data_IF_873238782388
#
_entry.id   IF_873238782388
#
_cell.length_a   1.000
_cell.length_b   1.000
_cell.length_c   1.000
_cell.angle_alpha   90.00
_cell.angle_beta   90.00
_cell.angle_gamma   90.00
#
_symmetry.space_group_name_H-M   'P 1'
#
loop_
_entity.id
_entity.type
_entity.pdbx_description
1 polymer ?
#
# COMPACT_ATOMS: atom_id res chain seq x y z
N UNK A 1 4.37 7.83 46.43
CA UNK A 1 3.14 8.56 46.10
C UNK A 1 3.14 8.37 44.41
N UNK A 2 2.09 8.26 43.92
CA UNK A 2 1.27 7.22 42.72
C UNK A 2 2.25 7.35 41.74
N UNK A 3 3.02 6.19 40.51
CA UNK A 3 2.98 5.62 39.28
C UNK A 3 1.65 5.81 38.63
N UNK A 4 1.47 6.42 37.28
CA UNK A 4 0.41 6.50 36.70
C UNK A 4 0.81 5.30 35.89
N UNK A 5 -0.49 4.58 35.66
CA UNK A 5 -0.62 3.24 35.16
C UNK A 5 -0.41 3.26 33.54
N UNK A 6 0.59 2.08 33.32
CA UNK A 6 0.87 1.93 31.66
C UNK A 6 -0.24 1.77 31.02
N UNK A 7 -1.13 2.49 30.35
CA UNK A 7 -1.69 1.94 28.96
C UNK A 7 -1.49 1.53 27.94
N UNK A 8 -1.91 -0.14 27.39
CA UNK A 8 -1.41 0.21 25.92
C UNK A 8 -1.26 1.16 25.60
N UNK A 9 0.66 0.95 24.78
CA UNK A 9 0.75 1.35 23.74
C UNK A 9 -0.48 1.93 22.47
N UNK A 10 -0.52 2.92 21.89
CA UNK A 10 -0.81 3.47 20.80
C UNK A 10 -0.62 2.07 19.73
N UNK A 11 -1.56 1.81 18.58
CA UNK A 11 -1.27 0.51 17.89
C UNK A 11 -0.02 1.86 16.94
N UNK A 12 1.13 1.37 16.97
CA UNK A 12 2.24 1.80 16.02
C UNK A 12 1.69 1.50 14.57
N UNK A 13 1.84 3.23 14.04
CA UNK A 13 1.74 3.30 12.86
C UNK A 13 2.48 1.77 11.98
N UNK A 14 1.32 0.82 11.18
CA UNK A 14 1.77 -0.38 11.05
C UNK A 14 3.49 -0.29 10.15
N UNK A 15 4.10 -0.88 10.26
CA UNK A 15 5.59 -0.98 10.27
C UNK A 15 5.72 -0.54 8.87
N UNK A 16 7.16 0.44 9.00
CA UNK A 16 7.64 1.15 7.82
C UNK A 16 7.60 0.08 6.91
N UNK A 17 6.91 0.28 5.46
CA UNK A 17 7.26 -1.15 4.30
C UNK A 17 8.53 -0.34 3.95
N UNK A 18 9.27 -1.70 3.42
CA UNK A 18 10.99 -2.13 3.09
C UNK A 18 11.15 -1.03 2.13
N UNK A 19 12.15 -0.25 2.30
CA UNK A 19 12.61 0.63 1.07
C UNK A 19 12.75 -0.25 0.01
N UNK A 20 11.53 0.58 -1.19
CA UNK A 20 11.69 0.05 -2.47
C UNK A 20 13.03 -0.33 -3.07
N UNK A 21 12.91 -1.48 -3.11
CA UNK A 21 14.14 -2.02 -3.95
C UNK A 21 14.14 -1.54 -5.46
N UNK A 22 14.73 -0.39 -5.61
CA UNK A 22 15.07 0.21 -7.49
C UNK A 22 14.04 -1.03 -8.34
N UNK A 23 12.82 -0.59 -8.85
CA UNK A 23 12.72 -1.15 -10.64
C UNK A 23 12.50 0.04 -11.50
N UNK A 24 13.75 0.40 -12.09
CA UNK A 24 13.49 0.65 -13.09
C UNK A 24 12.79 0.41 -14.16
N UNK A 25 11.95 -0.35 -14.08
CA UNK A 25 11.00 -0.77 -14.99
C UNK A 25 9.50 -0.81 -15.01
N UNK A 26 9.04 0.20 -15.83
CA UNK A 26 7.61 0.46 -16.37
C UNK A 26 6.62 0.50 -15.01
N UNK A 27 6.79 1.58 -13.87
CA UNK A 27 5.55 1.49 -13.06
C UNK A 27 4.54 2.69 -13.54
N UNK A 28 3.37 2.03 -13.25
CA UNK A 28 2.35 2.81 -13.53
C UNK A 28 1.28 3.15 -12.53
N UNK A 29 1.28 4.76 -12.31
CA UNK A 29 -0.07 5.35 -11.19
C UNK A 29 -1.24 4.69 -11.01
N UNK A 30 -1.98 3.92 -9.81
CA UNK A 30 -2.73 3.76 -10.22
C UNK A 30 -3.65 4.65 -9.24
N UNK A 31 -4.68 4.93 -8.66
CA UNK A 31 -5.78 5.28 -7.55
C UNK A 31 -6.96 4.10 -7.27
N UNK A 32 -6.15 3.98 -5.73
CA UNK A 32 -7.15 2.95 -4.86
C UNK A 32 -8.60 3.78 -5.17
N UNK A 33 -9.60 3.18 -5.07
CA UNK A 33 -10.78 3.71 -4.43
C UNK A 33 -11.57 3.64 -3.37
N UNK A 34 -10.90 2.58 -2.71
CA UNK A 34 -11.26 2.09 -1.32
C UNK A 34 -10.89 3.06 -0.21
N UNK A 35 -11.83 3.15 0.98
CA UNK A 35 -11.56 4.26 2.44
C UNK A 35 -10.44 2.96 3.24
N UNK A 36 -10.72 1.69 3.30
CA UNK A 36 -9.61 0.71 3.92
C UNK A 36 -8.76 0.72 3.26
N UNK A 37 -7.59 0.25 4.30
CA UNK A 37 -5.94 -0.05 4.23
C UNK A 37 -6.10 -1.31 3.80
N UNK A 38 -5.81 -1.81 2.66
CA UNK A 38 -5.05 -2.83 2.09
C UNK A 38 -3.58 -3.21 1.91
N UNK A 39 -3.62 -4.36 2.07
CA UNK A 39 -1.61 -5.03 1.41
C UNK A 39 -2.18 -5.63 0.45
N UNK A 40 -1.79 -5.32 -0.69
CA UNK A 40 -1.31 -6.37 -1.98
C UNK A 40 -0.20 -6.58 -2.03
N UNK A 41 -0.45 -8.08 -2.27
CA UNK A 41 1.14 -8.77 -3.42
C UNK A 41 0.87 -8.80 -4.73
N UNK A 42 1.80 -7.75 -5.20
CA UNK A 42 1.91 -8.29 -6.59
C UNK A 42 2.16 -9.91 -6.99
N UNK A 43 1.06 -9.87 -7.96
CA UNK A 43 1.34 -11.72 -8.42
C UNK A 43 2.24 -11.87 -9.31
N UNK A 44 2.81 -10.79 -9.99
CA UNK A 44 4.18 -11.07 -11.01
C UNK A 44 5.55 -10.85 -10.42
N UNK A 45 5.50 -9.69 -9.50
CA UNK A 45 6.70 -9.10 -8.37
C UNK A 45 7.17 -9.78 -7.74
N UNK A 46 5.72 -10.25 -6.64
CA UNK A 46 5.61 -10.36 -5.47
C UNK A 46 5.92 -9.74 -4.50
N UNK A 47 6.05 -7.88 -4.89
CA UNK A 47 6.56 -7.12 -4.26
C UNK A 47 4.81 -6.68 -3.18
N UNK A 48 4.95 -5.98 -2.10
CA UNK A 48 4.08 -5.56 -1.30
C UNK A 48 4.14 -4.35 -1.23
N UNK A 49 2.68 -4.31 -1.77
CA UNK A 49 2.19 -2.66 -1.86
C UNK A 49 0.78 -2.44 -0.81
N UNK A 50 1.27 -1.37 -0.24
CA UNK A 50 0.21 -0.52 0.69
C UNK A 50 -0.56 0.34 0.12
N UNK A 51 -2.34 0.24 0.08
CA UNK A 51 -2.88 0.98 -0.80
C UNK A 51 -3.87 1.70 0.77
N UNK A 52 -4.46 3.08 0.99
CA UNK A 52 -5.18 3.32 1.99
C UNK A 52 -5.83 4.65 1.19
N UNK A 53 -6.95 5.25 1.93
CA UNK A 53 -7.30 6.62 1.85
C UNK A 53 -6.60 7.35 1.68
N UNK A 54 -5.52 7.75 2.89
CA UNK A 54 -4.98 8.42 3.26
C UNK A 54 -3.83 8.67 1.93
N UNK A 55 -3.44 7.52 1.20
CA UNK A 55 -2.74 7.43 -0.15
C UNK A 55 -3.12 6.86 -0.87
N UNK A 56 -4.13 7.48 -1.66
CA UNK A 56 -5.05 6.63 -2.60
C UNK A 56 -4.15 6.41 -3.80
N UNK A 57 -3.46 7.27 -4.28
CA UNK A 57 -2.20 7.31 -5.67
C UNK A 57 -1.29 6.84 -5.41
N UNK A 58 -0.77 5.78 -5.98
CA UNK A 58 0.52 4.83 -5.91
C UNK A 58 1.07 4.13 -7.16
N UNK A 59 2.14 4.26 -6.96
CA UNK A 59 2.85 4.06 -8.57
C UNK A 59 3.12 2.64 -7.91
N UNK A 60 3.17 1.64 -8.81
CA UNK A 60 3.43 0.30 -8.87
C UNK A 60 3.93 -0.86 -10.07
N UNK A 61 4.30 -1.92 -10.09
CA UNK A 61 4.44 -2.52 -11.49
C UNK A 61 3.44 -2.51 -12.48
N UNK A 62 3.63 -2.21 -13.74
CA UNK A 62 2.61 -2.54 -14.54
C UNK A 62 2.25 -3.95 -14.78
N UNK A 63 3.07 -4.70 -14.62
CA UNK A 63 2.74 -6.01 -14.66
C UNK A 63 1.65 -6.56 -13.55
N UNK A 64 1.86 -6.26 -12.35
CA UNK A 64 1.09 -6.36 -11.20
C UNK A 64 -0.07 -5.18 -11.07
N UNK A 65 -0.02 -4.01 -11.92
CA UNK A 65 -1.36 -3.24 -12.21
C UNK A 65 -2.35 -3.69 -12.91
N UNK A 66 -2.28 -4.47 -13.94
CA UNK A 66 -2.78 -5.08 -14.28
C UNK A 66 -4.06 -6.35 -13.79
N UNK A 67 -3.45 -6.95 -12.93
CA UNK A 67 -4.54 -7.94 -11.93
C UNK A 67 -5.52 -7.15 -11.15
N UNK A 68 -4.29 -6.12 -10.61
CA UNK A 68 -5.20 -5.06 -9.89
C UNK A 68 -6.37 -3.78 -10.51
N UNK A 69 -6.00 -3.56 -11.70
CA UNK A 69 -7.01 -3.12 -12.28
C UNK A 69 -8.08 -4.02 -12.91
N UNK A 70 -8.04 -5.06 -13.05
CA UNK A 70 -8.97 -6.03 -13.10
C UNK A 70 -10.20 -6.16 -12.07
N UNK A 71 -9.37 -6.21 -10.71
CA UNK A 71 -10.18 -6.17 -9.43
C UNK A 71 -11.67 -5.12 -9.41
N UNK A 72 -11.17 -3.67 -10.18
CA UNK A 72 -12.55 -2.66 -9.75
C UNK A 72 -12.36 -1.98 -8.80
N UNK A 73 -11.11 -2.11 -7.73
CA UNK A 73 -11.06 -1.22 -7.18
C UNK A 73 -9.76 -0.40 -7.16
N UNK A 74 -9.16 -0.92 -8.13
CA UNK A 74 -8.39 -0.03 -8.50
C UNK A 74 -8.72 0.87 -10.12
N UNK A 75 -8.10 2.35 -10.30
CA UNK A 75 -8.20 2.78 -11.65
C UNK A 75 -6.80 3.70 -11.53
N UNK A 76 -6.83 2.97 -13.21
CA UNK A 76 -4.86 3.75 -13.54
C UNK A 76 -5.58 5.44 -13.73
N UNK A 77 -5.23 6.15 -12.77
CA UNK A 77 -4.61 7.78 -13.30
C UNK A 77 -3.09 7.97 -14.30
N UNK A 78 -3.68 7.54 -15.93
CA UNK A 78 -3.05 8.16 -16.89
C UNK A 78 -2.80 9.68 -17.00
#
# INVERSE_FOLDING_TARGET
MASPPSGPPPPAPFAAAPAAVRAAHSDVRIRYSERSAIRVRGATTGRVYEFSAAAPDQAIDRRDAAALLATGFFRSTI
#
